data_IF_767902062071
#
_entry.id   IF_767902062071
#
_cell.length_a   1.000
_cell.length_b   1.000
_cell.length_c   1.000
_cell.angle_alpha   90.00
_cell.angle_beta   90.00
_cell.angle_gamma   90.00
#
_symmetry.space_group_name_H-M   'P 1'
#
loop_
_entity.id
_entity.type
_entity.pdbx_description
1 polymer ?
#
# COMPACT_ATOMS: atom_id res chain seq x y z
N UNK A 1 -0.03 -11.13 27.16
CA UNK A 1 -0.61 -11.08 25.68
C UNK A 1 0.16 -9.82 25.09
N UNK A 2 0.23 -10.44 23.80
CA UNK A 2 1.08 -8.78 22.88
C UNK A 2 -0.47 -8.68 22.23
N UNK A 3 0.07 -7.13 22.28
CA UNK A 3 -0.52 -6.08 22.25
C UNK A 3 -0.98 -6.33 20.29
N UNK A 4 -1.83 -6.63 20.20
CA UNK A 4 -2.49 -6.73 18.55
C UNK A 4 -2.20 -5.41 18.08
N UNK A 5 -1.88 -5.28 16.92
CA UNK A 5 -1.38 -3.52 16.00
C UNK A 5 -2.50 -3.90 14.94
N UNK A 6 -3.21 -2.98 14.98
CA UNK A 6 -4.60 -2.19 14.27
C UNK A 6 -3.70 -1.45 13.32
N UNK A 7 -4.46 -1.82 11.92
CA UNK A 7 -3.75 -1.51 10.63
C UNK A 7 -4.90 -0.76 9.94
N UNK A 8 -5.06 0.42 9.58
CA UNK A 8 -5.80 0.75 8.69
C UNK A 8 -5.34 1.25 7.24
N UNK A 9 -5.84 0.67 6.13
CA UNK A 9 -5.18 0.17 5.26
C UNK A 9 -6.13 0.83 3.60
N UNK A 10 -5.94 1.52 2.81
CA UNK A 10 -6.99 2.08 1.97
C UNK A 10 -5.96 2.41 0.71
N UNK A 11 -6.27 2.20 -0.65
CA UNK A 11 -5.83 2.58 -1.82
C UNK A 11 -7.09 3.18 -2.49
N UNK A 12 -6.46 3.72 -4.00
CA UNK A 12 -7.28 4.48 -4.70
C UNK A 12 -8.26 5.98 -4.12
N UNK A 13 -7.65 6.67 -3.00
CA UNK A 13 -8.26 7.94 -2.65
C UNK A 13 -8.77 8.94 -3.85
N UNK A 14 -7.92 9.08 -4.97
CA UNK A 14 -8.30 9.87 -6.10
C UNK A 14 -8.80 11.06 -5.65
N UNK A 15 -7.99 12.27 -4.80
CA UNK A 15 -8.37 13.09 -4.15
C UNK A 15 -9.59 13.26 -3.42
N UNK A 16 -10.49 12.49 -2.57
CA UNK A 16 -11.26 12.27 -2.50
C UNK A 16 -11.00 12.63 -0.63
N UNK A 17 -11.27 14.13 -0.55
CA UNK A 17 -10.90 14.66 0.79
C UNK A 17 -11.80 14.18 1.50
N UNK A 18 -13.07 13.70 1.16
CA UNK A 18 -14.28 13.87 2.50
C UNK A 18 -14.10 12.49 2.86
N UNK A 19 -13.49 11.64 2.12
CA UNK A 19 -13.14 10.49 2.06
C UNK A 19 -12.23 10.07 3.56
N UNK A 20 -11.14 10.76 2.95
CA UNK A 20 -10.11 10.94 3.74
C UNK A 20 -10.60 11.49 5.57
N UNK A 21 -11.22 12.27 5.43
CA UNK A 21 -12.03 12.89 6.82
C UNK A 21 -12.32 12.06 7.24
N UNK A 22 -13.35 10.80 6.94
CA UNK A 22 -14.02 9.51 7.06
C UNK A 22 -12.84 8.52 8.12
N UNK A 23 -12.47 8.25 7.15
CA UNK A 23 -11.41 7.58 7.44
C UNK A 23 -9.87 7.99 8.73
N UNK A 24 -9.96 9.50 9.06
CA UNK A 24 -8.75 9.57 9.70
C UNK A 24 -10.14 9.70 11.12
N UNK A 25 -11.13 10.41 11.14
CA UNK A 25 -12.17 10.27 12.38
C UNK A 25 -11.92 8.53 12.71
N UNK A 26 -12.61 7.58 11.49
CA UNK A 26 -12.09 6.19 11.93
C UNK A 26 -11.15 5.34 12.84
N UNK A 27 -10.06 5.79 12.01
CA UNK A 27 -8.84 5.55 12.78
C UNK A 27 -8.55 6.27 13.91
N UNK A 28 -9.00 7.09 14.32
CA UNK A 28 -9.01 8.21 16.26
C UNK A 28 -10.08 7.32 16.96
N UNK A 29 -11.15 7.06 16.16
CA UNK A 29 -12.07 6.02 17.43
C UNK A 29 -11.96 4.88 17.59
N UNK A 30 -10.83 3.89 16.56
CA UNK A 30 -10.66 2.91 16.75
C UNK A 30 -9.52 2.13 17.15
N UNK A 31 -8.83 3.50 17.56
CA UNK A 31 -7.54 3.59 18.15
C UNK A 31 -6.63 2.61 17.17
N UNK A 32 -6.82 2.71 15.78
CA UNK A 32 -5.29 2.30 15.05
C UNK A 32 -4.19 2.40 14.94
N UNK A 33 -3.42 1.87 15.08
CA UNK A 33 -1.80 2.01 15.46
C UNK A 33 -1.18 2.18 14.07
N UNK A 34 -1.48 2.08 13.11
CA UNK A 34 -0.71 2.27 11.60
C UNK A 34 -1.78 2.53 10.54
N UNK A 35 -1.76 3.96 9.65
CA UNK A 35 -2.23 3.79 8.49
C UNK A 35 -1.44 3.57 6.77
N UNK A 36 -2.03 2.57 5.92
CA UNK A 36 -1.26 2.08 4.96
C UNK A 36 -2.29 3.05 3.97
N UNK A 37 -1.53 3.65 3.47
CA UNK A 37 -2.04 4.25 1.51
C UNK A 37 -1.16 3.63 0.13
N UNK A 38 -1.93 3.39 -0.26
CA UNK A 38 -1.90 1.86 -1.44
C UNK A 38 -1.74 2.04 -2.78
N UNK A 39 -1.00 3.56 -2.64
CA UNK A 39 -1.49 4.41 -4.01
C UNK A 39 -2.43 5.16 -4.35
N UNK A 40 -2.59 5.63 -5.65
CA UNK A 40 -3.35 6.70 -6.02
C UNK A 40 -4.12 7.58 -5.38
N UNK A 41 -3.77 8.31 -4.61
CA UNK A 41 -3.67 9.11 -3.40
C UNK A 41 -4.19 10.35 -4.19
N UNK A 42 -3.77 10.54 -5.16
CA UNK A 42 -4.30 11.91 -6.07
C UNK A 42 -5.20 11.43 -7.30
N UNK A 43 -5.71 11.90 -8.09
CA UNK A 43 -5.48 12.09 -9.02
C UNK A 43 -4.95 12.59 -10.19
N UNK A 44 -3.90 12.49 -11.19
CA UNK A 44 -2.94 12.67 -12.23
C UNK A 44 -2.29 13.88 -11.68
N UNK A 45 -1.95 13.79 -9.86
CA UNK A 45 -1.05 14.91 -9.36
C UNK A 45 -2.01 15.82 -9.25
N UNK A 46 -3.28 16.17 -9.69
CA UNK A 46 -4.13 17.81 -9.61
C UNK A 46 -4.37 18.02 -8.30
N UNK A 47 -4.57 16.95 -7.23
CA UNK A 47 -5.10 17.44 -6.34
C UNK A 47 -4.11 16.80 -4.97
N UNK A 48 -3.45 17.77 -4.09
CA UNK A 48 -2.69 16.58 -3.05
C UNK A 48 -3.21 17.26 -1.43
N UNK A 49 -4.06 18.62 -1.67
CA UNK A 49 -4.26 18.83 -0.08
C UNK A 49 -5.36 18.01 0.44
N UNK A 50 -4.76 18.19 1.94
CA UNK A 50 -5.62 17.37 2.88
C UNK A 50 -5.90 15.62 2.71
N UNK A 51 -4.72 15.22 1.79
CA UNK A 51 -5.31 13.85 1.76
C UNK A 51 -4.49 12.87 2.72
N UNK A 52 -3.39 13.85 3.20
CA UNK A 52 -2.42 12.86 4.32
C UNK A 52 -2.66 13.83 5.95
N UNK A 53 -2.97 15.12 5.76
CA UNK A 53 -3.02 15.96 7.12
C UNK A 53 -4.10 15.64 7.81
N UNK A 54 -5.36 15.17 7.54
CA UNK A 54 -6.42 14.46 8.73
C UNK A 54 -5.77 13.37 9.67
N UNK A 55 -4.80 12.07 9.21
CA UNK A 55 -4.05 11.32 9.74
C UNK A 55 -3.21 11.98 10.29
N UNK A 56 -2.30 12.23 9.87
CA UNK A 56 -1.26 13.37 11.24
C UNK A 56 -1.88 14.09 12.12
N UNK A 57 -2.97 14.65 11.55
CA UNK A 57 -3.64 15.52 13.02
C UNK A 57 -4.26 14.65 13.69
N UNK A 58 -4.90 13.24 13.85
CA UNK A 58 -5.28 12.13 14.50
C UNK A 58 -4.04 11.49 15.02
N UNK A 59 -3.17 11.97 14.46
CA UNK A 59 -1.94 11.41 15.57
C UNK A 59 -1.65 9.83 15.11
N UNK A 60 -1.93 9.33 13.84
CA UNK A 60 -1.14 8.20 13.30
C UNK A 60 -0.55 8.12 12.31
N UNK A 61 0.57 7.18 12.62
CA UNK A 61 1.58 7.05 11.76
C UNK A 61 1.12 6.46 10.42
N UNK A 62 1.37 6.73 9.76
CA UNK A 62 1.15 6.77 7.81
C UNK A 62 2.73 6.24 7.24
N UNK A 63 2.15 5.00 6.19
CA UNK A 63 2.88 4.62 5.65
C UNK A 63 2.35 4.73 3.76
N UNK A 64 3.10 5.30 3.31
CA UNK A 64 2.60 5.20 1.79
C UNK A 64 3.57 4.66 0.60
N UNK A 65 2.81 4.66 -0.75
CA UNK A 65 3.52 4.23 -1.69
C UNK A 65 2.56 4.66 -2.60
N UNK A 66 3.39 5.46 -3.69
CA UNK A 66 2.88 5.73 -5.47
C UNK A 66 2.22 4.77 -5.78
N UNK A 67 0.43 5.30 -6.84
CA UNK A 67 -0.06 4.37 -7.23
C UNK A 67 0.25 4.83 -8.84
N UNK A 68 -0.20 4.47 -9.79
CA UNK A 68 0.04 4.72 -10.88
C UNK A 68 -0.66 6.42 -11.28
N UNK A 69 -1.30 7.20 -10.82
CA UNK A 69 -2.14 8.45 -10.61
C UNK A 69 -1.16 9.41 -10.18
N UNK A 70 0.24 9.42 -9.49
CA UNK A 70 1.24 9.94 -8.80
C UNK A 70 2.53 9.15 -9.33
N UNK A 71 3.48 10.38 -9.14
CA UNK A 71 4.62 9.72 -9.50
C UNK A 71 5.55 9.23 -8.38
N UNK A 72 6.32 8.93 -8.17
CA UNK A 72 7.71 8.73 -6.71
C UNK A 72 7.98 10.26 -6.23
N UNK A 73 8.30 11.15 -7.19
CA UNK A 73 8.65 12.54 -6.80
C UNK A 73 7.42 13.07 -5.96
N UNK A 74 6.58 12.95 -6.40
CA UNK A 74 5.25 13.49 -5.50
C UNK A 74 5.03 12.88 -4.16
N UNK A 75 4.92 11.59 -4.40
CA UNK A 75 4.80 10.59 -3.49
C UNK A 75 5.91 10.87 -2.49
N UNK A 76 7.73 11.13 -2.52
CA UNK A 76 8.51 11.47 -1.83
C UNK A 76 8.45 13.19 -1.16
N UNK A 77 7.63 13.84 -2.29
CA UNK A 77 7.75 15.26 -1.73
C UNK A 77 6.08 15.15 -0.37
N UNK A 78 5.09 14.51 -0.64
CA UNK A 78 4.06 14.45 0.08
C UNK A 78 4.44 13.41 2.33
N UNK A 79 5.55 13.01 1.14
CA UNK A 79 5.98 11.95 2.46
C UNK A 79 6.72 13.09 3.54
N UNK A 80 7.48 13.62 2.99
CA UNK A 80 8.39 14.83 3.58
C UNK A 80 7.44 16.06 4.22
N UNK A 81 6.62 16.57 3.44
CA UNK A 81 6.24 17.33 3.85
C UNK A 81 4.98 17.17 5.01
N UNK A 82 4.85 15.75 5.39
CA UNK A 82 3.50 15.89 6.31
C UNK A 82 4.63 14.55 7.43
N UNK A 83 5.87 14.58 7.50
CA UNK A 83 6.78 13.70 8.16
C UNK A 83 5.91 12.13 8.09
N UNK A 84 5.57 11.82 7.38
CA UNK A 84 5.72 10.37 7.02
C UNK A 84 6.67 9.83 6.27
N UNK A 85 6.41 8.21 6.27
CA UNK A 85 7.52 7.55 5.41
C UNK A 85 6.62 6.79 4.09
N UNK A 86 7.44 6.97 2.93
CA UNK A 86 7.52 6.55 1.37
C UNK A 86 8.11 5.49 1.77
N UNK A 87 7.46 3.77 1.68
CA UNK A 87 7.86 2.76 1.48
C UNK A 87 8.30 1.99 0.14
N UNK A 88 8.06 2.83 -0.68
CA UNK A 88 7.91 2.45 -2.19
C UNK A 88 10.01 1.77 -2.44
N UNK A 89 10.06 0.40 -2.48
CA UNK A 89 11.29 -0.02 -2.40
C UNK A 89 12.30 0.25 -1.25
N UNK A 90 11.24 0.58 -0.32
CA UNK A 90 11.95 0.50 1.25
C UNK A 90 11.11 -0.29 2.42
N UNK A 91 11.52 0.00 3.73
CA UNK A 91 10.81 -0.96 4.89
C UNK A 91 10.59 -0.30 5.60
N UNK A 92 9.84 -0.69 6.23
CA UNK A 92 9.14 -0.19 8.02
C UNK A 92 9.48 -1.23 9.31
N UNK A 93 9.62 -0.88 9.85
CA UNK A 93 9.10 -2.23 11.20
C UNK A 93 8.47 -1.14 12.51
N UNK A 94 7.88 -2.13 12.76
CA UNK A 94 6.54 -1.93 14.02
C UNK A 94 6.50 -2.87 14.86
N UNK A 95 6.84 -2.94 15.89
CA UNK A 95 7.49 -4.24 16.96
C UNK A 95 7.99 -5.12 16.20
N UNK A 96 7.31 -5.85 16.07
CA UNK A 96 7.97 -7.55 15.09
C UNK A 96 7.10 -7.68 13.72
N UNK A 97 6.53 -6.71 13.66
CA UNK A 97 6.09 -6.42 12.09
C UNK A 97 7.14 -5.55 11.10
N UNK A 98 7.18 -6.53 10.04
CA UNK A 98 8.34 -6.03 8.99
C UNK A 98 7.07 -5.37 7.81
N UNK A 99 7.24 -4.12 7.47
CA UNK A 99 6.46 -3.64 6.32
C UNK A 99 7.21 -3.79 4.89
N UNK A 100 6.90 -3.82 4.02
CA UNK A 100 7.50 -3.13 2.85
C UNK A 100 6.84 -3.02 1.69
N UNK A 101 6.85 -2.34 0.43
CA UNK A 101 6.27 -2.01 -0.53
C UNK A 101 6.71 -1.41 -2.00
N UNK A 102 6.29 -1.67 -3.59
CA UNK A 102 6.82 -1.23 -4.08
C UNK A 102 5.05 -0.28 -5.24
N UNK A 103 5.13 0.77 -5.07
CA UNK A 103 3.97 0.99 -6.26
C UNK A 103 4.30 1.16 -7.68
N UNK A 104 3.49 1.72 -8.39
CA UNK A 104 3.49 2.10 -9.61
C UNK A 104 2.10 1.56 -10.24
N UNK A 105 1.82 1.62 -11.98
CA UNK A 105 1.15 0.14 -12.51
C UNK A 105 1.39 0.15 -13.68
N UNK A 106 1.19 -0.59 -14.38
CA UNK A 106 1.16 -0.65 -15.83
C UNK A 106 0.63 0.46 -17.14
N UNK A 107 -0.42 1.29 -15.95
CA UNK A 107 -1.18 2.65 -17.36
C UNK A 107 -0.67 3.68 -16.11
N UNK A 108 -1.40 4.97 -16.85
CA UNK A 108 -1.13 6.23 -15.81
C UNK A 108 -0.05 7.23 -15.98
N UNK A 109 0.30 7.82 -15.46
CA UNK A 109 1.82 8.83 -15.48
C UNK A 109 3.03 7.82 -14.67
N UNK A 110 2.89 6.97 -14.05
CA UNK A 110 4.24 6.07 -12.81
C UNK A 110 3.49 5.25 -13.73
N UNK A 111 4.07 4.22 -14.33
CA UNK A 111 4.07 3.23 -15.49
C UNK A 111 5.82 2.72 -14.95
N UNK A 112 5.76 1.40 -14.50
CA UNK A 112 6.54 0.78 -13.90
C UNK A 112 6.41 -0.51 -14.57
N UNK A 113 7.84 -1.42 -14.94
CA UNK A 113 8.39 -2.45 -15.70
C UNK A 113 7.98 -3.68 -14.22
N UNK A 114 7.49 -4.88 -14.28
CA UNK A 114 7.51 -5.94 -13.06
C UNK A 114 9.04 -6.43 -12.80
N UNK A 115 9.90 -6.42 -13.84
CA UNK A 115 11.31 -6.41 -13.52
C UNK A 115 11.82 -5.38 -12.25
N UNK A 116 11.30 -4.20 -12.28
CA UNK A 116 11.57 -3.12 -11.37
C UNK A 116 10.72 -3.18 -10.01
N UNK A 117 8.98 -3.44 -10.25
CA UNK A 117 8.36 -3.74 -9.03
C UNK A 117 8.97 -5.01 -8.39
N UNK A 118 9.75 -5.71 -8.91
CA UNK A 118 10.24 -7.01 -8.16
C UNK A 118 11.92 -6.76 -7.31
N UNK A 119 12.47 -6.19 -8.14
CA UNK A 119 13.91 -5.94 -7.37
C UNK A 119 13.89 -4.11 -6.18
N UNK A 120 12.64 -3.64 -6.16
CA UNK A 120 11.91 -2.60 -5.17
C UNK A 120 11.50 -3.24 -3.83
N UNK A 121 10.39 -4.59 -4.24
CA UNK A 121 9.96 -5.16 -3.35
C UNK A 121 11.29 -6.65 -2.74
N UNK A 122 11.91 -6.98 -3.24
CA UNK A 122 12.73 -7.49 -2.96
C UNK A 122 14.31 -6.99 -2.07
N UNK A 123 14.07 -5.53 -2.32
CA UNK A 123 15.43 -4.64 -1.16
C UNK A 123 14.60 -4.25 -0.25
N UNK A 124 13.06 -4.22 0.17
CA UNK A 124 12.52 -3.85 1.08
C UNK A 124 12.44 -4.91 1.87
N UNK A 125 12.17 -6.46 1.12
CA UNK A 125 12.24 -7.71 1.82
C UNK A 125 13.52 -8.04 2.99
N UNK A 126 14.47 -7.71 2.09
CA UNK A 126 15.44 -8.29 2.47
C UNK A 126 16.29 -6.99 4.09
N UNK A 127 15.83 -6.10 4.18
CA UNK A 127 15.70 -5.45 5.12
C UNK A 127 14.97 -5.25 6.29
N UNK A 128 14.05 -6.14 6.36
CA UNK A 128 13.23 -6.98 7.29
C UNK A 128 13.17 -8.55 7.47
N UNK A 129 14.16 -9.10 6.90
CA UNK A 129 14.52 -10.35 7.25
C UNK A 129 14.56 -10.91 8.61
N UNK A 130 14.44 -10.50 9.31
CA UNK A 130 14.00 -10.97 11.04
C UNK A 130 12.79 -10.69 11.68
N UNK A 131 11.97 -10.03 11.42
CA UNK A 131 10.87 -9.91 11.54
C UNK A 131 10.25 -10.56 11.55
N UNK A 132 9.12 -10.79 12.94
CA UNK A 132 8.41 -12.43 12.62
C UNK A 132 7.25 -12.35 12.12
N UNK A 133 6.21 -11.37 11.10
CA UNK A 133 5.28 -10.70 10.45
C UNK A 133 5.84 -9.89 9.75
N UNK A 134 5.43 -10.38 8.26
CA UNK A 134 5.39 -9.80 7.13
C UNK A 134 4.46 -9.01 6.32
N UNK A 135 4.52 -8.17 6.13
CA UNK A 135 3.49 -7.53 5.06
C UNK A 135 3.78 -6.78 3.91
N UNK A 136 3.59 -7.32 2.88
CA UNK A 136 3.88 -6.73 1.62
C UNK A 136 2.74 -6.07 1.27
N UNK A 137 3.28 -4.35 0.69
CA UNK A 137 2.29 -3.11 0.07
C UNK A 137 2.51 -3.32 -1.22
N UNK A 138 1.72 -3.54 -2.53
CA UNK A 138 1.69 -3.25 -3.46
C UNK A 138 0.33 -2.41 -4.26
N UNK A 139 0.57 -1.24 -4.89
CA UNK A 139 -0.66 -1.08 -5.63
C UNK A 139 -1.39 -1.80 -6.47
N UNK A 140 -0.59 -2.86 -7.76
CA UNK A 140 -1.30 -3.33 -8.39
C UNK A 140 -1.11 -4.90 -8.07
N UNK A 141 -2.73 -5.36 -7.93
CA UNK A 141 -2.48 -6.84 -7.70
C UNK A 141 -1.67 -7.67 -8.18
N UNK A 142 -1.92 -9.38 -7.72
CA UNK A 142 -0.85 -10.08 -8.26
C UNK A 142 -1.38 -10.73 -9.78
N UNK A 143 -0.38 -11.47 -10.60
CA UNK A 143 -1.12 -12.15 -11.54
C UNK A 143 -1.93 -13.28 -11.10
N UNK A 144 -3.07 -13.51 -11.39
CA UNK A 144 -3.97 -14.60 -11.22
C UNK A 144 -4.97 -14.56 -10.46
N UNK A 145 -4.82 -12.82 -10.30
CA UNK A 145 -6.17 -12.89 -8.89
C UNK A 145 -7.21 -12.61 -9.31
N UNK A 146 -8.15 -12.78 -8.42
CA UNK A 146 -9.08 -12.71 -8.04
C UNK A 146 -10.23 -11.43 -8.72
N UNK A 147 -9.00 -10.68 -8.30
CA UNK A 147 -9.41 -8.78 -8.99
C UNK A 147 -9.28 -9.06 -10.45
N UNK A 148 -8.17 -10.24 -10.87
CA UNK A 148 -8.38 -10.17 -12.84
C UNK A 148 -9.71 -10.21 -13.62
N UNK A 149 -10.88 -10.25 -13.19
CA UNK A 149 -12.60 -10.30 -13.43
C UNK A 149 -12.97 -8.98 -13.39
N UNK A 150 -12.37 -7.76 -13.53
CA UNK A 150 -12.39 -6.75 -14.40
C UNK A 150 -11.80 -6.50 -15.44
N UNK A 151 -10.68 -7.75 -16.01
CA UNK A 151 -10.38 -7.77 -17.55
C UNK A 151 -8.70 -7.23 -17.35
N UNK A 152 -8.30 -7.11 -16.40
CA UNK A 152 -7.03 -6.34 -16.01
C UNK A 152 -6.14 -7.11 -15.54
N UNK A 153 -4.81 -7.73 -16.29
CA UNK A 153 -3.79 -8.66 -16.22
C UNK A 153 -3.21 -8.25 -14.26
N UNK A 154 -2.82 -8.81 -13.61
CA UNK A 154 -2.00 -8.33 -12.29
C UNK A 154 -0.93 -8.71 -12.53
N UNK A 155 0.24 -8.09 -12.25
CA UNK A 155 1.50 -8.13 -11.62
C UNK A 155 2.12 -9.72 -11.44
N UNK A 156 2.80 -10.61 -13.09
CA UNK A 156 3.42 -11.65 -12.66
C UNK A 156 4.72 -11.53 -11.78
N UNK A 157 5.32 -9.76 -11.43
CA UNK A 157 6.41 -9.72 -10.07
C UNK A 157 6.02 -9.34 -8.66
N UNK A 158 4.71 -9.34 -8.62
CA UNK A 158 3.99 -9.24 -7.24
C UNK A 158 4.00 -10.66 -7.17
N UNK A 159 3.19 -11.33 -8.17
CA UNK A 159 2.87 -13.19 -7.94
C UNK A 159 4.24 -13.88 -6.86
N UNK A 160 5.53 -13.58 -8.37
CA UNK A 160 6.50 -14.16 -7.84
C UNK A 160 7.14 -13.80 -6.64
N UNK A 161 7.06 -12.57 -5.89
CA UNK A 161 7.19 -11.72 -4.50
C UNK A 161 6.52 -12.36 -3.16
N UNK A 162 4.96 -12.45 -4.03
CA UNK A 162 4.65 -13.63 -2.79
C UNK A 162 4.91 -15.09 -2.77
N UNK A 163 5.34 -15.86 -4.11
CA UNK A 163 5.80 -17.44 -3.87
C UNK A 163 7.88 -17.14 -3.15
N UNK A 164 8.64 -15.75 -3.36
CA UNK A 164 9.90 -16.26 -3.00
C UNK A 164 9.90 -15.49 -1.29
N UNK A 165 9.20 -14.60 -1.22
CA UNK A 165 9.27 -14.07 -0.01
C UNK A 165 8.42 -14.35 1.35
N UNK A 166 7.31 -15.09 1.07
CA UNK A 166 6.30 -15.54 1.77
C UNK A 166 5.70 -14.72 3.23
N UNK A 167 5.50 -13.39 2.55
CA UNK A 167 4.79 -12.93 3.27
C UNK A 167 3.26 -13.13 3.61
N UNK A 168 3.32 -12.64 5.50
CA UNK A 168 1.99 -13.14 5.89
C UNK A 168 0.91 -12.50 4.71
N UNK A 169 0.85 -11.19 4.54
CA UNK A 169 -0.36 -10.58 4.20
C UNK A 169 0.16 -9.48 3.36
N UNK A 170 -0.64 -9.58 2.09
CA UNK A 170 -0.54 -9.08 0.73
C UNK A 170 -1.44 -7.39 1.12
N UNK A 171 -1.74 -6.40 1.04
CA UNK A 171 -2.52 -5.81 0.81
C UNK A 171 -2.35 -4.93 -0.58
N UNK A 172 -3.12 -5.01 -1.40
CA UNK A 172 -3.45 -4.44 -2.72
C UNK A 172 -4.63 -3.54 -3.00
N UNK A 173 -3.82 -2.75 -3.98
CA UNK A 173 -4.90 -1.69 -4.88
C UNK A 173 -5.57 -1.94 -6.41
N UNK A 174 -5.77 -0.66 -6.81
CA UNK A 174 -5.89 -0.86 -7.78
C UNK A 174 -6.88 -0.86 -8.85
N UNK A 175 -7.39 -2.36 -8.27
CA UNK A 175 -8.82 -2.53 -9.09
C UNK A 175 -10.04 -2.21 -8.33
N UNK A 176 -10.49 -1.04 -8.49
CA UNK A 176 -11.78 -0.70 -7.32
C UNK A 176 -13.04 -1.70 -7.52
N UNK A 177 -13.16 -2.15 -8.11
CA UNK A 177 -14.48 -3.52 -8.66
C UNK A 177 -14.19 -4.48 -7.73
N UNK A 178 -12.99 -4.41 -7.03
CA UNK A 178 -12.02 -5.66 -6.68
C UNK A 178 -12.28 -4.64 -4.62
N UNK A 179 -12.62 -4.16 -4.54
CA UNK A 179 -12.81 -3.57 -3.14
C UNK A 179 -13.22 -4.81 -2.28
N UNK A 180 -12.80 -5.42 -0.94
CA UNK A 180 -12.20 -6.03 -0.06
C UNK A 180 -12.45 -7.12 -0.57
N UNK A 181 -11.91 -7.71 -1.89
CA UNK A 181 -11.72 -9.19 -2.14
C UNK A 181 -11.41 -9.56 -1.46
N UNK A 182 -11.14 -10.72 -0.62
CA UNK A 182 -9.49 -11.29 -0.11
C UNK A 182 -9.45 -12.96 -0.90
N UNK A 183 -8.48 -13.13 -0.71
CA UNK A 183 -7.98 -14.40 -1.34
C UNK A 183 -6.45 -15.08 -0.81
N UNK A 184 -6.05 -16.08 -0.95
CA UNK A 184 -5.02 -17.09 -0.37
C UNK A 184 -4.08 -17.56 -1.42
N UNK A 185 -2.59 -17.51 -1.02
CA UNK A 185 -1.83 -17.81 -1.71
C UNK A 185 -0.52 -18.56 -0.60
N UNK A 186 -0.94 -19.87 -0.90
CA UNK A 186 0.21 -20.80 0.56
C UNK A 186 -0.24 -19.93 2.00
N UNK A 187 0.84 -19.75 2.54
CA UNK A 187 0.18 -18.94 3.68
C UNK A 187 0.03 -17.29 4.13
N UNK A 188 -0.12 -16.60 2.35
CA UNK A 188 0.14 -15.42 2.51
C UNK A 188 -1.82 -15.23 2.08
N UNK A 189 -2.16 -13.99 3.42
CA UNK A 189 -3.43 -13.44 3.28
C UNK A 189 -3.43 -12.22 1.81
N UNK A 190 -4.27 -12.13 0.93
CA UNK A 190 -4.23 -11.39 0.39
C UNK A 190 -5.51 -10.03 0.19
N UNK A 191 -5.46 -8.89 0.54
CA UNK A 191 -6.80 -8.15 0.80
C UNK A 191 -6.67 -7.00 -0.62
N UNK A 192 -7.18 -7.00 -1.42
CA UNK A 192 -7.88 -5.73 -1.89
C UNK A 192 -8.54 -4.38 -1.24
N UNK A 193 -7.67 -3.48 -0.90
CA UNK A 193 -7.91 -1.98 -0.63
C UNK A 193 -8.89 -1.17 -1.24
N UNK A 194 -8.44 -1.03 -2.38
CA UNK A 194 -8.92 -0.08 -3.50
C UNK A 194 -10.65 0.47 -2.87
N UNK A 195 -10.98 1.60 -3.91
CA UNK A 195 -12.12 1.96 -3.43
C UNK A 195 -12.73 2.80 -4.52
#
# INVERSE_FOLDING_TARGET
MEKKTKILAVGDIHGDTGLVKKLAEKAKKENVDLVILAGDLTLMEMQTKNLIGPFVKAKKEVLIIPGNHETVATTDFLAELYGIKNIHGYSFTKGDIGIFGAGGGDIGIHQIKDSEIFELLKKGNQRIKDSKKKIMVTHMHHHGSKSEFSGFEGSKAVRKAIEEFHPDVLISAHIHEAEGIEEKIGKTKIINVSR
#
